data_IF_067910682283
#
_entry.id   IF_067910682283
#
_cell.length_a   1.000
_cell.length_b   1.000
_cell.length_c   1.000
_cell.angle_alpha   90.00
_cell.angle_beta   90.00
_cell.angle_gamma   90.00
#
_symmetry.space_group_name_H-M   'P 1'
#
loop_
_entity.id
_entity.type
_entity.pdbx_description
1 polymer ?
#
# COMPACT_ATOMS: atom_id res chain seq x y z
N UNK A 1 6.72 -6.41 -10.70
CA UNK A 1 7.78 -5.75 -11.86
C UNK A 1 7.68 -6.97 -12.79
N UNK A 2 8.53 -8.01 -12.14
CA UNK A 2 8.71 -9.48 -12.59
C UNK A 2 7.77 -10.17 -12.98
N UNK A 3 6.42 -9.88 -11.87
CA UNK A 3 5.13 -11.27 -12.36
C UNK A 3 4.38 -10.47 -13.51
N UNK A 4 4.24 -9.56 -14.27
CA UNK A 4 4.01 -9.53 -15.54
C UNK A 4 4.79 -8.56 -16.78
N UNK A 5 4.31 -9.45 -17.63
CA UNK A 5 5.54 -8.90 -19.21
C UNK A 5 5.21 -7.61 -19.22
N UNK A 6 5.44 -6.18 -18.29
CA UNK A 6 4.95 -5.16 -18.70
C UNK A 6 6.63 -4.33 -19.07
N UNK A 7 6.70 -4.00 -20.26
CA UNK A 7 7.62 -3.16 -20.29
C UNK A 7 8.20 -2.35 -19.77
N UNK A 8 9.16 -1.17 -19.35
CA UNK A 8 9.32 -0.47 -17.76
C UNK A 8 9.27 1.03 -19.05
N UNK A 9 8.96 1.01 -20.10
CA UNK A 9 9.10 1.92 -20.49
C UNK A 9 7.62 2.58 -20.72
N UNK A 10 6.68 1.96 -20.82
CA UNK A 10 5.39 1.76 -20.69
C UNK A 10 4.56 2.06 -19.65
N UNK A 11 5.28 2.52 -18.13
CA UNK A 11 4.65 2.03 -17.00
C UNK A 11 4.63 3.49 -16.85
N UNK A 12 3.59 3.80 -16.51
CA UNK A 12 3.24 5.48 -16.02
C UNK A 12 3.43 5.48 -14.41
N UNK A 13 4.15 5.97 -13.69
CA UNK A 13 4.63 5.24 -12.43
C UNK A 13 4.53 6.42 -11.31
N UNK A 14 3.13 6.98 -10.63
CA UNK A 14 3.05 7.39 -9.39
C UNK A 14 3.65 6.97 -8.04
N UNK A 15 4.51 7.26 -7.58
CA UNK A 15 5.11 7.08 -6.51
C UNK A 15 4.68 7.99 -4.92
N UNK A 16 4.55 7.02 -4.33
CA UNK A 16 4.21 7.48 -2.76
C UNK A 16 5.06 6.76 -1.95
N UNK A 17 6.04 8.11 -1.30
CA UNK A 17 7.07 7.69 -0.42
C UNK A 17 8.69 7.07 -0.89
N UNK A 18 9.40 8.10 -0.20
CA UNK A 18 10.83 8.03 -1.09
C UNK A 18 11.73 6.87 -1.10
N UNK A 19 11.15 5.55 -0.38
CA UNK A 19 12.16 4.26 -0.23
C UNK A 19 12.11 3.74 -1.94
N UNK A 20 9.95 3.83 -1.99
CA UNK A 20 10.09 3.16 -3.11
C UNK A 20 9.97 3.82 -4.64
N UNK A 21 9.73 5.41 -4.29
CA UNK A 21 10.64 6.07 -5.38
C UNK A 21 12.02 5.54 -6.00
N UNK A 22 13.18 6.17 -4.58
CA UNK A 22 14.50 5.13 -4.96
C UNK A 22 14.41 4.41 -5.57
N UNK A 23 13.90 3.30 -5.31
CA UNK A 23 14.18 1.64 -5.50
C UNK A 23 13.31 1.75 -7.33
N UNK A 24 12.49 2.33 -7.96
CA UNK A 24 12.06 2.07 -8.84
C UNK A 24 12.74 3.20 -9.94
N UNK A 25 13.59 4.20 -9.37
CA UNK A 25 14.71 4.75 -10.17
C UNK A 25 16.05 4.41 -10.45
N UNK A 26 16.50 4.07 -9.32
CA UNK A 26 17.82 3.10 -9.46
C UNK A 26 17.07 1.53 -10.92
N UNK A 27 15.63 0.65 -10.82
CA UNK A 27 15.39 0.20 -11.93
C UNK A 27 15.56 0.47 -13.02
N UNK A 28 15.47 1.81 -13.25
CA UNK A 28 15.50 2.71 -14.86
C UNK A 28 14.12 3.31 -14.87
N UNK A 29 12.83 3.12 -13.81
CA UNK A 29 11.35 3.34 -14.47
C UNK A 29 11.48 5.06 -13.95
N UNK A 30 10.83 5.59 -15.01
CA UNK A 30 9.98 7.01 -14.87
C UNK A 30 9.33 6.91 -14.35
N UNK A 31 9.22 8.35 -13.21
CA UNK A 31 8.26 8.32 -12.20
C UNK A 31 7.53 9.45 -12.45
N UNK A 32 6.38 9.68 -13.18
CA UNK A 32 5.46 10.67 -13.38
C UNK A 32 5.24 11.66 -12.45
N UNK A 33 4.68 11.26 -11.28
CA UNK A 33 4.42 11.86 -10.02
C UNK A 33 4.88 11.42 -8.76
N UNK A 34 5.64 12.69 -8.15
CA UNK A 34 5.99 12.03 -6.48
C UNK A 34 4.96 12.97 -5.65
N UNK A 35 4.48 11.78 -4.71
CA UNK A 35 3.96 12.17 -3.79
C UNK A 35 4.42 11.59 -2.33
N UNK A 36 5.68 11.44 -2.24
CA UNK A 36 6.42 11.18 -0.66
C UNK A 36 5.94 11.93 0.44
N UNK A 37 5.26 13.42 0.54
CA UNK A 37 4.68 13.98 1.30
C UNK A 37 3.43 13.14 1.95
N UNK A 38 2.68 12.11 1.24
CA UNK A 38 1.80 11.65 1.94
C UNK A 38 1.61 11.15 2.40
N UNK A 39 2.88 9.86 2.78
CA UNK A 39 2.93 9.02 3.53
C UNK A 39 3.10 8.74 4.64
N UNK A 40 3.43 9.94 5.61
CA UNK A 40 3.71 9.85 7.15
C UNK A 40 1.74 9.89 7.59
N UNK A 41 0.90 10.67 7.07
CA UNK A 41 -0.49 11.02 7.55
C UNK A 41 -1.30 10.96 5.80
N UNK A 42 -1.61 10.00 5.17
CA UNK A 42 -2.48 10.12 4.30
C UNK A 42 -3.44 10.57 4.72
N UNK A 43 -4.01 11.52 3.94
CA UNK A 43 -5.54 11.62 4.06
C UNK A 43 -6.72 11.51 2.93
N UNK A 44 -7.94 11.36 2.90
CA UNK A 44 -8.84 11.05 1.71
C UNK A 44 -8.82 12.42 0.51
N UNK A 45 -8.56 13.36 1.09
CA UNK A 45 -8.16 14.10 0.19
C UNK A 45 -7.43 13.82 -0.81
N UNK A 46 -5.72 13.91 -0.31
CA UNK A 46 -4.64 13.13 -1.07
C UNK A 46 -5.04 12.08 -2.26
N UNK A 47 -5.56 10.93 -1.38
CA UNK A 47 -6.33 9.78 -1.98
C UNK A 47 -7.59 10.50 -3.18
N UNK A 48 -8.07 11.19 -3.15
CA UNK A 48 -9.15 11.50 -3.84
C UNK A 48 -8.26 12.91 -5.17
N UNK A 49 -7.35 13.72 -4.65
CA UNK A 49 -6.56 14.38 -5.60
C UNK A 49 -5.65 13.02 -6.64
N UNK A 50 -4.84 11.69 -6.07
CA UNK A 50 -4.32 10.87 -6.88
C UNK A 50 -5.52 10.05 -7.86
N UNK A 51 -6.55 9.74 -7.11
CA UNK A 51 -7.56 8.91 -7.64
C UNK A 51 -8.12 9.99 -9.29
N UNK A 52 -8.57 10.99 -9.38
CA UNK A 52 -8.87 11.76 -10.13
C UNK A 52 -7.74 12.15 -10.74
N UNK A 53 -6.43 12.34 -10.82
CA UNK A 53 -5.65 12.42 -11.55
C UNK A 53 -5.64 10.99 -12.94
N UNK A 54 -5.52 9.68 -12.06
CA UNK A 54 -5.30 8.75 -12.47
C UNK A 54 -6.80 8.37 -13.41
N UNK A 55 -7.73 8.31 -13.07
CA UNK A 55 -9.03 8.63 -13.36
C UNK A 55 -9.19 9.16 -15.00
N UNK A 56 -8.33 10.74 -14.69
CA UNK A 56 -8.77 11.11 -16.06
C UNK A 56 -7.62 10.96 -16.84
N UNK A 57 -6.29 10.27 -16.73
CA UNK A 57 -5.65 9.86 -18.12
C UNK A 57 -6.02 8.20 -18.35
N UNK A 58 -7.14 8.06 -17.44
CA UNK A 58 -7.46 6.68 -18.10
C UNK A 58 -9.10 6.79 -19.27
N UNK A 59 -9.70 8.00 -19.06
CA UNK A 59 -10.68 8.30 -19.44
C UNK A 59 -9.99 8.93 -20.87
N UNK A 60 -9.24 9.48 -20.93
CA UNK A 60 -8.58 10.12 -21.96
C UNK A 60 -7.81 9.09 -23.14
N UNK A 61 -7.87 7.80 -22.50
CA UNK A 61 -7.23 6.64 -23.23
C UNK A 61 -5.42 6.89 -23.34
N UNK A 62 -4.90 7.61 -22.13
CA UNK A 62 -3.47 7.48 -22.13
C UNK A 62 -2.95 6.29 -21.66
N UNK A 63 -3.70 5.45 -20.52
CA UNK A 63 -3.27 4.40 -19.74
C UNK A 63 -4.66 3.69 -19.97
N UNK A 64 -4.07 2.04 -20.20
CA UNK A 64 -5.34 1.20 -20.49
C UNK A 64 -5.49 0.34 -19.51
N UNK A 65 -4.22 0.49 -18.25
CA UNK A 65 -4.85 -0.51 -17.02
C UNK A 65 -4.11 0.39 -15.81
N UNK A 66 -5.20 0.48 -14.93
CA UNK A 66 -4.33 0.83 -13.67
C UNK A 66 -4.19 0.18 -12.41
N UNK A 67 -3.24 -0.17 -11.99
CA UNK A 67 -2.90 -0.76 -11.22
C UNK A 67 -2.26 -0.51 -9.66
N UNK A 68 -2.58 -0.96 -8.39
CA UNK A 68 -2.21 -0.55 -6.89
C UNK A 68 -1.05 -1.63 -6.81
N UNK A 69 -0.21 -0.84 -6.53
CA UNK A 69 1.20 -1.65 -5.58
C UNK A 69 1.46 -1.14 -4.35
N UNK A 70 0.69 -1.80 -2.92
CA UNK A 70 0.75 -1.59 -1.31
C UNK A 70 1.57 -2.90 -0.75
N UNK A 71 1.68 -2.34 0.42
CA UNK A 71 1.96 -3.37 1.43
C UNK A 71 1.00 -3.52 2.41
N UNK A 72 0.21 -4.79 2.11
CA UNK A 72 -1.20 -4.93 3.29
C UNK A 72 -0.80 -5.25 4.50
N UNK A 73 -1.31 -4.30 5.66
CA UNK A 73 -0.90 -4.67 6.66
C UNK A 73 -1.82 -6.19 7.29
N UNK A 74 -1.42 -7.22 7.74
CA UNK A 74 -1.63 -8.43 8.25
C UNK A 74 -2.00 -8.55 9.95
N UNK A 75 -0.71 -7.91 10.47
CA UNK A 75 -0.66 -7.90 11.66
C UNK A 75 1.03 -6.99 11.90
N UNK A 76 1.58 -6.55 13.09
CA UNK A 76 2.79 -6.16 13.27
C UNK A 76 3.97 -6.78 12.85
N UNK A 77 3.51 -8.25 12.48
CA UNK A 77 4.92 -8.42 12.24
C UNK A 77 4.93 -9.29 10.72
N UNK A 78 3.67 -9.21 10.21
CA UNK A 78 3.48 -10.02 9.13
C UNK A 78 3.18 -8.65 7.85
N UNK A 79 3.92 -8.84 6.97
CA UNK A 79 3.34 -7.84 6.35
C UNK A 79 3.49 -8.20 4.65
N UNK A 80 2.67 -8.14 4.10
CA UNK A 80 2.60 -8.53 2.47
C UNK A 80 2.71 -7.74 1.52
N UNK A 81 3.81 -7.23 0.44
CA UNK A 81 3.45 -6.79 -0.67
C UNK A 81 2.17 -7.41 -1.25
N UNK A 82 1.29 -6.55 -2.15
CA UNK A 82 -0.14 -7.01 -3.12
C UNK A 82 0.06 -5.77 -4.10
N UNK A 83 -0.35 -6.50 -5.03
CA UNK A 83 -0.44 -5.83 -6.40
C UNK A 83 -2.00 -6.34 -6.59
N UNK A 84 -2.67 -5.40 -6.53
CA UNK A 84 -4.40 -5.62 -7.55
C UNK A 84 -4.70 -4.28 -8.81
N UNK A 85 -5.43 -5.04 -9.46
CA UNK A 85 -5.64 -4.54 -10.67
C UNK A 85 -7.10 -3.57 -10.59
N UNK A 86 -7.04 -2.13 -10.37
CA UNK A 86 -7.98 -0.90 -10.69
C UNK A 86 -8.89 -0.73 -11.40
N UNK A 87 -8.72 -0.76 -12.70
CA UNK A 87 -9.26 -0.54 -13.54
C UNK A 87 -8.55 -1.25 -15.06
N UNK A 88 -8.77 -2.00 -16.02
CA UNK A 88 -10.68 -2.14 -15.86
C UNK A 88 -11.08 -3.68 -15.15
N UNK A 89 -12.08 -3.03 -14.29
CA UNK A 89 -12.60 -4.00 -13.25
C UNK A 89 -13.51 -5.50 -14.22
N UNK A 90 -12.74 -6.49 -14.10
CA UNK A 90 -12.78 -7.71 -14.67
C UNK A 90 -14.50 -8.59 -13.51
N UNK A 91 -14.92 -9.27 -13.97
CA UNK A 91 -16.30 -9.67 -13.47
C UNK A 91 -15.47 -10.97 -12.32
N UNK A 92 -13.77 -11.46 -12.99
CA UNK A 92 -13.22 -12.41 -12.24
C UNK A 92 -12.18 -12.39 -11.00
N UNK A 93 -12.62 -10.58 -10.91
CA UNK A 93 -12.06 -9.92 -9.67
C UNK A 93 -13.30 -9.74 -8.89
N UNK A 94 -14.16 -9.53 -9.23
CA UNK A 94 -15.30 -9.43 -8.32
C UNK A 94 -15.56 -11.02 -7.74
N UNK A 95 -15.80 -11.77 -8.04
CA UNK A 95 -16.00 -13.44 -7.70
C UNK A 95 -15.11 -14.01 -7.06
N UNK A 96 -14.13 -13.54 -6.89
CA UNK A 96 -12.93 -14.68 -6.28
C UNK A 96 -12.82 -13.24 -4.95
N UNK A 97 -13.54 -12.21 -4.89
CA UNK A 97 -13.48 -11.38 -3.83
C UNK A 97 -14.85 -11.78 -2.79
N UNK A 98 -15.99 -12.22 -3.87
CA UNK A 98 -17.57 -12.62 -2.92
C UNK A 98 -17.19 -13.98 -1.92
N UNK A 99 -16.24 -14.96 -3.17
CA UNK A 99 -15.92 -16.17 -2.54
C UNK A 99 -14.71 -16.24 -1.11
N UNK A 100 -14.50 -15.11 -0.87
CA UNK A 100 -13.30 -15.04 0.07
C UNK A 100 -14.34 -14.33 1.21
N UNK A 101 -15.01 -13.54 1.11
CA UNK A 101 -15.91 -13.09 2.04
C UNK A 101 -17.01 -14.05 2.27
N UNK A 102 -17.18 -15.17 1.81
CA UNK A 102 -18.14 -16.71 2.71
C UNK A 102 -19.85 -15.92 2.22
N UNK A 103 -20.05 -14.73 1.26
CA UNK A 103 -21.46 -14.01 1.18
C UNK A 103 -21.41 -15.33 -0.92
N UNK A 104 -22.33 -16.29 0.05
CA UNK A 104 -23.10 -17.06 -0.61
C UNK A 104 -24.56 -16.13 -0.41
N UNK A 105 -24.48 -14.90 -0.71
CA UNK A 105 -25.57 -14.40 -0.48
C UNK A 105 -26.43 -14.53 -1.83
N UNK A 106 -27.61 -14.89 -1.53
CA UNK A 106 -29.31 -14.59 -2.20
C UNK A 106 -29.03 -13.82 -3.11
N UNK A 107 -29.18 -14.13 -4.59
CA UNK A 107 -28.85 -12.88 -5.84
C UNK A 107 -30.27 -12.55 -5.47
N UNK A 108 -30.57 -11.39 -4.67
CA UNK A 108 -31.53 -10.50 -4.87
C UNK A 108 -31.71 -9.87 -6.01
N UNK A 109 -32.50 -9.88 -6.72
CA UNK A 109 -32.85 -8.84 -7.91
C UNK A 109 -32.98 -7.61 -7.36
N UNK A 110 -31.99 -6.32 -7.09
CA UNK A 110 -31.54 -5.15 -6.50
C UNK A 110 -33.07 -4.54 -7.72
N UNK A 111 -33.65 -3.73 -7.69
CA UNK A 111 -34.31 -2.75 -8.05
C UNK A 111 -33.39 -1.25 -7.78
N UNK A 112 -32.88 -1.03 -9.44
CA UNK A 112 -31.97 0.35 -9.29
C UNK A 112 -33.43 1.22 -9.30
N UNK A 113 -33.38 2.52 -8.55
CA UNK A 113 -34.53 3.51 -9.10
C UNK A 113 -33.71 4.26 -10.14
N UNK A 114 -32.24 4.33 -10.47
CA UNK A 114 -31.71 5.44 -11.44
C UNK A 114 -31.37 3.78 -12.77
N UNK A 115 -30.90 4.46 -13.92
CA UNK A 115 -30.37 3.88 -14.94
C UNK A 115 -29.10 3.10 -14.53
N UNK A 116 -28.92 2.27 -14.60
CA UNK A 116 -27.19 1.21 -14.29
C UNK A 116 -26.09 2.51 -14.80
N UNK A 117 -26.39 2.78 -15.90
CA UNK A 117 -25.09 3.67 -16.25
C UNK A 117 -24.91 4.74 -15.47
N UNK A 118 -25.84 5.32 -15.57
CA UNK A 118 -25.67 6.75 -14.38
C UNK A 118 -24.91 6.03 -12.65
N UNK A 119 -25.50 5.29 -12.18
CA UNK A 119 -25.21 4.69 -10.82
C UNK A 119 -23.25 4.59 -11.50
N UNK A 120 -22.78 3.61 -12.16
CA UNK A 120 -22.16 3.08 -12.16
C UNK A 120 -20.74 4.26 -12.36
N UNK A 121 -20.83 5.32 -13.17
CA UNK A 121 -20.18 6.42 -13.40
C UNK A 121 -19.76 7.10 -12.39
N UNK A 122 -20.95 7.03 -11.18
CA UNK A 122 -20.86 7.79 -9.78
C UNK A 122 -19.83 6.89 -9.29
N UNK A 123 -20.31 5.28 -8.69
CA UNK A 123 -19.18 4.65 -8.46
C UNK A 123 -18.17 4.45 -8.90
N UNK A 124 -17.65 3.95 -9.58
CA UNK A 124 -16.29 3.89 -9.74
C UNK A 124 -15.83 4.72 -9.42
N UNK A 125 -15.45 6.53 -9.78
CA UNK A 125 -15.03 7.19 -9.49
C UNK A 125 -14.28 6.89 -7.87
N UNK A 126 -15.57 6.39 -6.57
CA UNK A 126 -15.62 6.57 -5.54
C UNK A 126 -14.84 4.97 -4.76
N UNK A 127 -15.41 3.78 -5.56
CA UNK A 127 -14.57 3.29 -5.66
C UNK A 127 -13.35 3.00 -5.23
N UNK A 128 -12.34 3.44 -7.14
CA UNK A 128 -11.19 3.67 -7.01
C UNK A 128 -10.65 4.29 -5.66
N UNK A 129 -11.08 5.47 -5.69
CA UNK A 129 -10.10 6.65 -4.50
C UNK A 129 -10.25 5.95 -3.11
N UNK A 130 -11.55 5.48 -3.01
CA UNK A 130 -11.11 3.97 -1.57
C UNK A 130 -10.09 2.90 -1.44
N UNK A 131 -10.16 2.65 -2.34
CA UNK A 131 -9.10 1.45 -2.87
C UNK A 131 -7.77 2.56 -2.46
N UNK A 132 -7.27 3.57 -3.21
CA UNK A 132 -6.71 4.15 -3.09
C UNK A 132 -6.31 4.18 -1.89
N UNK A 133 -6.93 5.01 -0.90
CA UNK A 133 -6.64 5.14 0.45
C UNK A 133 -6.63 4.23 1.25
N UNK A 134 -7.38 2.98 0.98
CA UNK A 134 -7.38 1.31 2.16
C UNK A 134 -5.75 1.34 1.75
N UNK A 135 -5.09 1.40 0.60
CA UNK A 135 -3.75 0.79 -0.08
C UNK A 135 -2.53 1.97 0.78
N UNK A 136 -2.65 3.23 1.04
CA UNK A 136 -2.16 4.30 1.67
C UNK A 136 -1.92 3.95 3.35
N UNK A 137 -3.33 3.48 3.73
CA UNK A 137 -3.41 3.62 4.91
C UNK A 137 -2.82 2.30 5.61
N UNK A 138 -2.79 1.35 4.78
CA UNK A 138 -2.59 -0.27 4.95
C UNK A 138 -1.05 -0.20 5.43
N UNK A 139 -0.58 0.80 3.99
CA UNK A 139 0.98 1.05 3.66
C UNK A 139 1.74 1.97 4.82
N UNK A 140 1.03 2.78 5.69
CA UNK A 140 1.56 3.68 6.57
C UNK A 140 1.23 2.53 7.73
N UNK A 141 0.06 1.79 8.39
CA UNK A 141 0.32 1.28 9.31
C UNK A 141 1.26 -0.26 8.87
N UNK A 142 1.36 -0.40 8.21
CA UNK A 142 2.61 -1.45 7.97
C UNK A 142 4.16 -0.90 8.15
N UNK A 143 4.35 0.59 7.69
CA UNK A 143 5.58 1.34 8.04
C UNK A 143 5.60 1.43 9.30
N UNK A 144 4.54 1.87 10.23
CA UNK A 144 4.45 2.09 11.69
C UNK A 144 4.97 0.81 12.30
N UNK A 145 3.84 -0.31 11.91
CA UNK A 145 4.45 -1.89 13.08
C UNK A 145 5.54 -2.54 12.97
N UNK A 146 6.65 -2.00 11.62
CA UNK A 146 7.88 -2.54 11.02
C UNK A 146 8.94 -2.11 12.21
N UNK A 147 8.50 -0.30 11.83
CA UNK A 147 8.91 0.91 12.72
C UNK A 147 9.14 0.02 14.09
N UNK A 148 7.96 -0.42 15.28
CA UNK A 148 7.45 -0.44 16.34
C UNK A 148 8.71 -1.66 16.43
N UNK A 149 8.28 -3.15 16.19
CA UNK A 149 9.23 -3.84 16.23
C UNK A 149 10.88 -3.73 16.28
N UNK A 150 11.50 -2.69 15.06
CA UNK A 150 12.23 -2.52 15.40
C UNK A 150 13.04 -1.50 16.28
N UNK A 151 11.87 -1.30 16.97
CA UNK A 151 12.19 0.30 18.08
C UNK A 151 11.91 -1.05 19.20
N UNK A 152 11.67 -2.05 19.46
CA UNK A 152 11.33 -2.89 20.37
C UNK A 152 12.61 -3.87 20.51
N UNK A 153 13.46 -4.73 19.23
CA UNK A 153 14.13 -5.24 19.00
C UNK A 153 15.69 -4.70 19.49
N UNK A 154 15.68 -3.13 19.00
CA UNK A 154 16.79 -2.24 19.49
C UNK A 154 16.52 -2.12 21.10
N UNK A 155 15.94 -2.01 21.62
CA UNK A 155 15.68 -1.65 23.07
C UNK A 155 16.15 -2.69 23.86
N UNK A 156 15.92 -4.24 23.81
CA UNK A 156 15.63 -5.33 24.08
C UNK A 156 17.94 -5.25 23.68
N UNK A 157 18.18 -5.30 22.70
CA UNK A 157 19.27 -5.03 22.70
C UNK A 157 20.31 -4.44 23.41
N UNK A 158 19.57 -3.34 23.62
CA UNK A 158 20.44 -2.29 24.60
C UNK A 158 20.46 -3.08 26.13
N UNK A 159 19.29 -3.35 26.56
CA UNK A 159 18.93 -3.60 27.76
C UNK A 159 20.36 -4.96 28.02
N UNK A 160 20.53 -5.73 27.02
CA UNK A 160 21.55 -6.87 26.97
C UNK A 160 23.12 -6.78 27.22
N UNK A 161 22.92 -5.19 26.28
CA UNK A 161 24.78 -4.80 26.33
C UNK A 161 24.68 -4.22 27.83
N UNK A 162 23.68 -3.51 28.32
CA UNK A 162 23.88 -2.98 29.34
C UNK A 162 24.13 -4.07 30.58
N UNK A 163 23.43 -5.08 30.71
CA UNK A 163 23.90 -6.04 31.16
C UNK A 163 25.52 -6.48 31.61
N UNK A 164 25.75 -7.09 30.01
CA UNK A 164 27.05 -7.19 30.02
C UNK A 164 28.16 -6.31 30.34
N UNK A 165 27.84 -5.00 29.98
CA UNK A 165 28.80 -4.32 30.15
C UNK A 165 28.71 -4.02 32.24
N UNK A 166 27.79 -3.82 32.89
CA UNK A 166 27.44 -4.05 34.57
C UNK A 166 28.25 -4.95 34.61
N UNK A 167 28.33 -6.43 34.29
CA UNK A 167 29.03 -7.39 34.50
C UNK A 167 30.65 -7.25 34.23
N UNK A 168 30.89 -6.92 33.34
CA UNK A 168 32.70 -6.26 32.95
C UNK A 168 32.62 -5.24 33.52
N UNK A 169 32.30 -4.28 34.37
CA UNK A 169 32.65 -2.95 35.41
C UNK A 169 32.41 -3.36 36.51
N UNK A 170 31.61 -4.35 37.03
CA UNK A 170 32.18 -5.11 38.41
C UNK A 170 33.26 -5.69 38.25
N UNK A 171 33.66 -6.67 37.98
CA UNK A 171 34.65 -7.49 37.44
C UNK A 171 35.92 -6.80 37.45
N UNK A 172 36.07 -6.23 36.65
CA UNK A 172 37.12 -4.92 36.65
C UNK A 172 37.35 -4.25 38.32
N UNK A 173 35.70 -3.75 39.01
CA UNK A 173 35.96 -3.22 40.22
C UNK A 173 36.67 -4.22 41.18
N UNK A 174 36.47 -5.38 41.09
CA UNK A 174 36.96 -5.98 41.60
C UNK A 174 38.42 -6.57 42.11
N UNK A 175 38.43 -6.64 40.58
CA UNK A 175 40.11 -6.89 40.31
C UNK A 175 41.00 -5.63 40.61
N UNK A 176 40.94 -4.98 41.12
CA UNK A 176 40.81 -3.00 41.05
C UNK A 176 41.47 -3.14 42.46
N UNK A 177 40.99 -4.05 43.49
CA UNK A 177 41.07 -3.97 44.93
C UNK A 177 41.67 -5.29 45.25
#
# INVERSE_FOLDING_TARGET
>A
ITQGNFDLKELDIYAVGKKGKDALQRAGCKISLDCSDICEEPTYADAAALGRRVLTSFAQGEVGEIWLAYTSFINTVVHEPRLIRLLPVSKEDVDEKVEREGSAGLKLQMNFEAEEESILEMLIPKYMISMIYGGLLEAAASENGARMQAMDSATGNAEEMLEDLTLLYNRARQGAI
#
